data_IF_974122902639
#
_entry.id   IF_974122902639
#
_cell.length_a   1.000
_cell.length_b   1.000
_cell.length_c   1.000
_cell.angle_alpha   90.00
_cell.angle_beta   90.00
_cell.angle_gamma   90.00
#
_symmetry.space_group_name_H-M   'P 1'
#
loop_
_entity.id
_entity.type
_entity.pdbx_description
1 polymer ?
#
# COMPACT_ATOMS: atom_id res chain seq x y z
N UNK A 1 13.02 -9.25 -1.54
CA UNK A 1 14.66 -10.10 -2.02
C UNK A 1 14.73 -8.32 -1.94
N UNK A 2 14.16 -7.37 -2.36
CA UNK A 2 15.47 -6.02 -2.46
C UNK A 2 15.42 -5.62 -0.55
N UNK A 3 14.61 -5.48 -0.04
CA UNK A 3 14.28 -5.53 1.35
C UNK A 3 15.54 -6.24 1.80
N UNK A 4 15.28 -7.43 1.93
CA UNK A 4 16.59 -8.28 2.15
C UNK A 4 18.00 -8.12 1.69
N UNK A 5 17.67 -7.48 0.68
CA UNK A 5 19.16 -7.29 0.22
C UNK A 5 19.51 -5.92 1.20
N UNK A 6 18.64 -4.94 1.36
CA UNK A 6 19.09 -3.74 2.06
C UNK A 6 19.44 -3.72 3.32
N UNK A 7 18.40 -5.00 4.26
CA UNK A 7 18.84 -6.01 5.28
C UNK A 7 20.22 -6.28 5.49
N UNK A 8 20.91 -6.71 4.19
CA UNK A 8 22.18 -7.09 4.30
C UNK A 8 22.00 -8.94 4.33
N UNK A 9 20.79 -9.10 4.22
CA UNK A 9 21.03 -10.66 4.19
C UNK A 9 21.70 -11.19 2.88
N UNK A 10 21.08 -11.12 1.76
CA UNK A 10 21.80 -11.58 0.60
C UNK A 10 22.66 -10.66 -0.42
N UNK A 11 24.17 -11.17 -0.51
CA UNK A 11 24.81 -10.70 -1.42
C UNK A 11 24.84 -11.15 -2.59
N UNK A 12 24.48 -12.00 -3.11
CA UNK A 12 24.46 -12.72 -4.20
C UNK A 12 23.39 -12.82 -4.65
N UNK A 13 23.00 -12.08 -5.83
CA UNK A 13 21.30 -12.71 -6.50
C UNK A 13 21.61 -13.06 -7.69
N UNK A 14 21.39 -14.40 -8.44
CA UNK A 14 21.28 -15.07 -9.16
C UNK A 14 20.38 -15.49 -10.50
N UNK A 15 20.09 -15.06 -11.56
CA UNK A 15 19.10 -14.59 -12.23
C UNK A 15 19.19 -15.86 -13.66
N UNK A 16 18.12 -16.23 -14.24
CA UNK A 16 18.30 -16.78 -15.42
C UNK A 16 18.80 -16.35 -16.36
N UNK A 17 17.73 -15.23 -16.49
CA UNK A 17 18.25 -13.80 -17.53
C UNK A 17 18.03 -12.57 -16.84
N UNK A 18 18.24 -11.29 -17.74
CA UNK A 18 17.76 -10.25 -16.93
C UNK A 18 16.58 -9.67 -17.40
N UNK A 19 15.89 -10.06 -17.60
CA UNK A 19 14.35 -9.82 -18.26
C UNK A 19 13.68 -10.61 -17.19
N UNK A 20 14.29 -11.65 -16.51
CA UNK A 20 13.54 -11.91 -14.83
C UNK A 20 13.80 -11.00 -13.62
N UNK A 21 15.09 -10.40 -13.55
CA UNK A 21 15.15 -9.45 -12.64
C UNK A 21 14.19 -8.01 -12.77
N UNK A 22 14.13 -7.74 -14.10
CA UNK A 22 13.28 -6.54 -14.40
C UNK A 22 12.99 -6.59 -15.77
N UNK A 23 11.74 -5.64 -16.23
CA UNK A 23 11.25 -5.54 -17.36
C UNK A 23 11.43 -4.06 -18.06
N UNK A 24 11.97 -3.35 -17.08
CA UNK A 24 12.22 -1.91 -17.04
C UNK A 24 13.64 -1.78 -17.44
N UNK A 25 14.32 -1.64 -18.40
CA UNK A 25 15.91 -1.32 -19.09
C UNK A 25 16.47 -0.30 -17.84
N UNK A 26 15.81 1.11 -17.49
CA UNK A 26 16.26 2.10 -16.92
C UNK A 26 16.76 1.43 -15.02
N UNK A 27 15.37 0.60 -15.30
CA UNK A 27 15.44 0.78 -13.41
C UNK A 27 16.24 -0.75 -13.40
N UNK A 28 16.45 -1.69 -14.01
CA UNK A 28 17.58 -2.90 -14.38
C UNK A 28 18.63 -1.90 -14.48
N UNK A 29 19.05 -1.14 -15.25
CA UNK A 29 20.36 -0.70 -15.26
C UNK A 29 21.06 -0.02 -13.96
N UNK A 30 19.69 0.87 -13.58
CA UNK A 30 19.99 1.72 -12.02
C UNK A 30 20.52 0.42 -11.09
N UNK A 31 20.04 -0.74 -11.02
CA UNK A 31 19.96 -1.76 -9.76
C UNK A 31 21.94 -2.20 -10.83
N UNK A 32 21.90 -2.51 -11.57
CA UNK A 32 23.35 -3.27 -11.74
C UNK A 32 24.47 -2.01 -11.75
N UNK A 33 24.27 -0.91 -12.27
CA UNK A 33 25.61 0.15 -12.20
C UNK A 33 25.72 1.13 -10.94
N UNK A 34 24.24 1.41 -10.11
CA UNK A 34 24.60 2.00 -8.81
C UNK A 34 24.36 1.19 -7.28
N UNK A 35 22.99 0.37 -7.39
CA UNK A 35 22.72 0.33 -6.23
C UNK A 35 23.35 -1.03 -5.27
N UNK A 36 23.76 -2.21 -6.25
CA UNK A 36 23.54 -3.33 -6.10
C UNK A 36 25.66 -3.12 -5.97
N UNK A 37 26.03 -2.54 -6.78
CA UNK A 37 28.19 -1.99 -6.57
C UNK A 37 27.92 -1.26 -5.38
N UNK A 38 27.54 -0.55 -4.71
CA UNK A 38 26.72 0.52 -3.87
C UNK A 38 26.67 -0.71 -2.18
N UNK A 39 25.75 -1.72 -2.13
CA UNK A 39 25.27 -2.57 -1.31
C UNK A 39 26.31 -3.73 -1.24
N UNK A 40 27.41 -3.73 -2.46
CA UNK A 40 27.85 -5.10 -2.13
C UNK A 40 27.37 -6.46 -2.67
N UNK A 41 26.47 -6.11 -3.48
CA UNK A 41 25.74 -7.27 -4.15
C UNK A 41 26.17 -7.95 -5.36
N UNK A 42 26.42 -9.03 -5.30
CA UNK A 42 26.77 -9.60 -6.53
C UNK A 42 25.55 -10.17 -7.76
N UNK A 43 25.61 -9.22 -9.05
CA UNK A 43 24.50 -9.94 -10.01
C UNK A 43 25.09 -10.95 -10.51
N UNK A 44 24.59 -12.10 -11.10
CA UNK A 44 24.36 -13.23 -11.84
C UNK A 44 23.63 -13.37 -13.03
N UNK A 45 24.03 -13.18 -14.29
CA UNK A 45 22.53 -13.89 -15.14
C UNK A 45 22.90 -14.55 -16.16
N UNK A 46 23.21 -16.14 -15.95
CA UNK A 46 23.24 -17.23 -16.30
C UNK A 46 23.43 -17.24 -18.02
N UNK A 47 21.92 -16.62 -18.48
CA UNK A 47 21.67 -17.09 -19.83
C UNK A 47 22.17 -16.19 -20.76
N UNK A 48 22.95 -14.59 -20.16
CA UNK A 48 23.32 -13.42 -20.47
C UNK A 48 25.27 -13.54 -20.57
N UNK A 49 25.23 -14.42 -19.54
CA UNK A 49 26.74 -14.63 -19.43
C UNK A 49 27.21 -13.77 -18.58
N UNK A 50 26.28 -12.77 -17.91
CA UNK A 50 26.62 -11.49 -16.52
C UNK A 50 27.15 -11.94 -15.33
N UNK A 51 28.44 -11.04 -15.31
CA UNK A 51 28.80 -11.49 -13.78
C UNK A 51 29.45 -10.16 -13.02
N UNK A 52 28.50 -9.49 -12.39
CA UNK A 52 28.66 -8.32 -12.18
C UNK A 52 30.22 -8.03 -11.23
N UNK A 53 31.30 -8.91 -10.98
CA UNK A 53 32.23 -9.11 -10.07
C UNK A 53 33.30 -8.62 -11.56
N UNK A 54 33.08 -9.37 -12.86
CA UNK A 54 34.15 -8.81 -13.64
C UNK A 54 34.27 -7.65 -14.50
N UNK A 55 32.94 -6.74 -13.63
CA UNK A 55 32.47 -5.63 -14.66
C UNK A 55 33.16 -3.95 -13.91
N UNK A 56 34.03 -4.81 -12.30
CA UNK A 56 33.66 -3.67 -11.24
C UNK A 56 34.73 -2.85 -11.37
N UNK A 57 34.39 -1.53 -11.78
CA UNK A 57 35.47 -0.27 -12.08
C UNK A 57 35.26 0.02 -13.28
N UNK A 58 34.34 -0.71 -14.24
CA UNK A 58 34.07 -0.24 -15.45
C UNK A 58 32.50 -0.45 -15.81
N UNK A 59 32.13 0.55 -16.56
CA UNK A 59 30.72 0.83 -16.58
C UNK A 59 30.04 -0.82 -17.58
N UNK A 60 28.95 -1.49 -16.72
CA UNK A 60 28.35 -2.09 -17.58
C UNK A 60 28.37 -1.69 -19.21
N UNK A 61 28.96 -2.93 -19.42
CA UNK A 61 29.40 -2.54 -21.18
C UNK A 61 28.34 -2.63 -21.61
N UNK A 62 28.15 -1.48 -22.74
CA UNK A 62 27.16 -1.45 -23.68
C UNK A 62 26.41 -2.40 -24.10
N UNK A 63 26.58 -3.97 -24.54
CA UNK A 63 26.29 -4.76 -24.58
C UNK A 63 24.93 -5.32 -23.64
N UNK A 64 25.36 -4.40 -22.25
CA UNK A 64 24.08 -4.91 -21.50
C UNK A 64 22.98 -3.59 -21.72
N UNK A 65 23.33 -2.72 -21.63
CA UNK A 65 22.37 -1.17 -22.09
C UNK A 65 21.82 -1.98 -23.19
N UNK A 66 22.51 -1.89 -24.59
CA UNK A 66 21.58 -2.94 -25.60
C UNK A 66 20.53 -4.12 -25.42
N UNK A 67 20.96 -4.98 -24.77
CA UNK A 67 20.13 -6.39 -24.36
C UNK A 67 18.91 -5.90 -23.67
N UNK A 68 19.18 -5.01 -22.48
CA UNK A 68 17.79 -4.26 -21.92
C UNK A 68 17.33 -3.53 -23.03
N UNK A 69 17.39 -2.85 -23.68
CA UNK A 69 16.58 -2.30 -24.77
C UNK A 69 15.93 -3.11 -25.89
N UNK A 70 16.76 -4.42 -26.16
CA UNK A 70 15.92 -5.25 -26.48
C UNK A 70 14.85 -6.07 -26.26
N UNK A 71 15.37 -6.18 -24.76
CA UNK A 71 14.04 -6.75 -23.93
C UNK A 71 12.78 -5.79 -23.68
N UNK A 72 13.23 -4.74 -23.59
CA UNK A 72 12.27 -3.72 -23.68
C UNK A 72 10.94 -3.52 -25.16
N UNK A 73 11.69 -3.34 -26.08
CA UNK A 73 11.61 -3.46 -27.31
C UNK A 73 10.80 -4.85 -27.79
N UNK A 74 10.96 -5.80 -27.64
CA UNK A 74 10.57 -7.61 -27.20
C UNK A 74 9.23 -7.18 -26.58
N UNK A 75 9.10 -6.57 -25.18
CA UNK A 75 8.30 -6.73 -24.62
C UNK A 75 7.00 -5.71 -25.17
N UNK A 76 7.66 -4.72 -25.46
CA UNK A 76 6.41 -3.86 -26.54
C UNK A 76 5.95 -4.19 -27.58
N UNK A 77 6.91 -4.71 -28.46
CA UNK A 77 6.40 -5.72 -29.55
C UNK A 77 5.25 -6.80 -29.31
N UNK A 78 5.56 -7.74 -28.28
CA UNK A 78 4.61 -8.77 -28.18
C UNK A 78 3.54 -7.95 -27.34
N UNK A 79 3.28 -7.19 -26.58
CA UNK A 79 2.13 -6.31 -25.87
C UNK A 79 0.96 -5.75 -27.24
N UNK A 80 2.11 -5.61 -28.20
CA UNK A 80 1.07 -4.70 -29.19
C UNK A 80 0.59 -5.95 -30.17
N UNK A 81 1.02 -7.26 -30.09
CA UNK A 81 0.72 -8.67 -30.86
C UNK A 81 -0.76 -8.84 -30.38
N UNK A 82 -0.07 -8.93 -28.67
CA UNK A 82 -1.36 -9.39 -27.81
C UNK A 82 -2.35 -8.62 -28.28
N UNK A 83 -2.60 -7.01 -28.34
CA UNK A 83 -3.58 -6.86 -27.98
C UNK A 83 -4.10 -6.58 -29.51
N UNK A 84 -3.03 -6.82 -30.85
CA UNK A 84 -3.76 -6.85 -31.98
C UNK A 84 -4.56 -8.26 -31.78
N UNK A 85 -4.23 -9.33 -31.63
CA UNK A 85 -4.90 -10.53 -31.48
C UNK A 85 -6.08 -10.59 -30.71
N UNK A 86 -6.01 -9.73 -29.51
CA UNK A 86 -7.18 -9.82 -28.79
C UNK A 86 -8.47 -8.99 -29.60
N UNK A 87 -7.90 -7.75 -30.16
CA UNK A 87 -9.09 -6.74 -31.23
C UNK A 87 -9.71 -7.42 -32.42
N UNK A 88 -9.02 -8.37 -32.74
CA UNK A 88 -9.20 -9.11 -34.22
C UNK A 88 -10.43 -10.21 -33.53
N UNK A 89 -10.33 -10.40 -32.46
CA UNK A 89 -10.87 -11.58 -31.04
C UNK A 89 -12.81 -10.83 -31.12
N UNK A 90 -12.50 -9.81 -30.30
CA UNK A 90 -13.31 -8.35 -30.14
C UNK A 90 -14.04 -8.21 -31.45
N UNK A 91 -13.81 -8.08 -32.75
CA UNK A 91 -14.70 -7.77 -33.83
C UNK A 91 -15.26 -8.76 -34.31
N UNK A 92 -14.70 -9.73 -33.74
CA UNK A 92 -15.40 -11.69 -34.34
C UNK A 92 -16.67 -11.84 -33.27
N UNK A 93 -17.05 -10.69 -32.35
CA UNK A 93 -18.31 -10.82 -31.37
C UNK A 93 -17.48 -12.13 -30.01
N UNK A 94 -16.12 -11.95 -30.14
CA UNK A 94 -15.59 -13.56 -29.20
C UNK A 94 -15.91 -12.56 -27.87
N UNK A 95 -15.97 -12.97 -26.73
CA UNK A 95 -16.04 -12.93 -25.44
C UNK A 95 -14.07 -13.12 -24.46
N UNK A 96 -13.39 -11.80 -23.92
CA UNK A 96 -12.12 -11.76 -23.57
C UNK A 96 -12.36 -11.76 -22.24
N UNK A 97 -13.07 -11.20 -21.27
CA UNK A 97 -13.04 -10.77 -20.14
C UNK A 97 -14.11 -12.44 -19.24
N UNK A 98 -14.52 -11.86 -17.77
CA UNK A 98 -15.11 -12.38 -17.28
C UNK A 98 -17.08 -12.92 -17.34
N UNK A 99 -17.07 -13.73 -17.76
CA UNK A 99 -18.23 -14.17 -18.18
C UNK A 99 -19.61 -13.65 -17.27
N UNK A 100 -20.45 -12.86 -18.01
CA UNK A 100 -21.13 -11.72 -17.51
C UNK A 100 -22.31 -12.77 -16.17
N UNK A 101 -22.99 -12.42 -15.15
CA UNK A 101 -23.79 -13.05 -14.58
C UNK A 101 -25.15 -13.55 -15.26
N UNK A 102 -25.56 -14.43 -15.22
CA UNK A 102 -26.78 -14.89 -15.95
C UNK A 102 -26.00 -16.26 -17.63
N UNK A 103 -25.00 -16.18 -17.46
CA UNK A 103 -24.25 -16.93 -18.96
C UNK A 103 -23.26 -17.55 -17.90
N UNK A 104 -22.41 -18.71 -18.65
CA UNK A 104 -21.12 -19.04 -19.12
C UNK A 104 -20.87 -19.75 -19.71
N UNK A 105 -19.12 -20.16 -19.69
CA UNK A 105 -18.54 -20.27 -20.95
C UNK A 105 -18.72 -21.74 -21.62
N UNK A 106 -18.86 -21.63 -22.50
CA UNK A 106 -19.25 -22.76 -23.70
C UNK A 106 -18.36 -23.69 -22.93
N UNK A 107 -18.62 -24.67 -23.51
CA UNK A 107 -17.42 -25.97 -23.30
C UNK A 107 -16.52 -26.10 -24.79
N UNK A 108 -17.90 -25.60 -25.65
CA UNK A 108 -17.00 -25.89 -27.00
C UNK A 108 -16.05 -24.70 -27.47
N UNK A 109 -15.89 -23.80 -26.73
CA UNK A 109 -15.85 -22.40 -27.30
C UNK A 109 -15.40 -21.61 -26.34
N UNK A 110 -14.04 -20.88 -25.62
CA UNK A 110 -13.80 -20.88 -24.53
C UNK A 110 -14.07 -19.19 -24.79
N UNK A 111 -14.83 -18.61 -25.63
CA UNK A 111 -14.80 -17.15 -26.28
C UNK A 111 -16.48 -16.67 -26.21
N UNK A 112 -17.55 -17.96 -26.39
CA UNK A 112 -18.89 -18.08 -26.48
C UNK A 112 -19.33 -17.78 -25.21
N UNK A 113 -20.55 -17.37 -24.78
CA UNK A 113 -21.24 -17.35 -23.46
C UNK A 113 -22.31 -18.10 -24.45
N UNK A 114 -23.16 -19.09 -23.49
CA UNK A 114 -24.36 -19.58 -23.51
C UNK A 114 -25.03 -19.25 -22.27
N UNK A 115 -26.15 -19.48 -21.90
CA UNK A 115 -27.32 -19.18 -21.02
C UNK A 115 -27.08 -20.06 -19.76
N UNK A 116 -26.93 -19.52 -18.78
CA UNK A 116 -26.64 -20.28 -17.24
C UNK A 116 -27.78 -20.83 -16.64
N UNK A 117 -28.52 -22.06 -16.52
CA UNK A 117 -29.49 -22.36 -16.27
C UNK A 117 -30.18 -22.11 -14.80
N UNK A 118 -29.03 -21.57 -14.06
CA UNK A 118 -29.32 -21.47 -12.65
C UNK A 118 -29.18 -20.38 -12.48
N UNK A 119 -28.89 -19.46 -12.82
CA UNK A 119 -28.45 -18.03 -12.96
C UNK A 119 -29.52 -16.68 -13.55
N UNK A 120 -29.82 -17.17 -14.80
CA UNK A 120 -30.55 -16.79 -15.89
C UNK A 120 -31.66 -16.49 -15.59
N UNK A 121 -32.49 -17.13 -14.54
CA UNK A 121 -33.80 -16.91 -14.51
C UNK A 121 -33.78 -15.51 -13.23
N UNK A 122 -32.94 -15.68 -12.61
CA UNK A 122 -32.80 -14.60 -11.55
C UNK A 122 -32.19 -13.10 -12.11
N UNK A 123 -31.66 -13.08 -14.02
CA UNK A 123 -31.53 -12.09 -14.41
C UNK A 123 -32.83 -11.21 -14.92
N UNK A 124 -33.76 -12.47 -15.80
CA UNK A 124 -34.82 -12.19 -15.68
C UNK A 124 -36.01 -11.40 -15.05
N UNK A 125 -35.71 -12.13 -13.57
CA UNK A 125 -36.83 -11.41 -12.66
C UNK A 125 -36.07 -10.28 -12.43
N UNK A 126 -34.88 -9.61 -12.05
CA UNK A 126 -34.64 -8.36 -11.85
C UNK A 126 -34.90 -7.86 -13.32
N UNK A 127 -35.17 -8.06 -14.30
CA UNK A 127 -35.46 -6.85 -15.36
C UNK A 127 -36.93 -6.96 -15.42
N UNK A 128 -37.89 -7.91 -14.97
CA UNK A 128 -39.23 -7.66 -14.70
C UNK A 128 -39.94 -7.05 -13.71
N UNK A 129 -38.88 -7.37 -12.70
CA UNK A 129 -39.21 -6.64 -11.04
C UNK A 129 -39.24 -5.23 -11.25
N UNK A 130 -38.08 -4.73 -11.90
CA UNK A 130 -38.01 -3.34 -12.62
C UNK A 130 -38.79 -2.38 -13.48
N UNK A 131 -39.25 -3.78 -14.64
CA UNK A 131 -40.42 -2.73 -15.58
C UNK A 131 -41.93 -2.61 -14.93
N UNK A 132 -41.57 -3.91 -13.89
CA UNK A 132 -43.13 -3.93 -12.87
C UNK A 132 -42.93 -2.49 -12.10
N UNK A 133 -41.92 -1.74 -12.09
CA UNK A 133 -42.00 -0.32 -11.04
C UNK A 133 -41.10 -0.68 -9.83
N UNK A 134 -40.63 -1.89 -9.67
CA UNK A 134 -39.98 -2.22 -8.50
C UNK A 134 -38.89 -1.48 -8.50
N UNK A 135 -37.85 -0.46 -6.91
CA UNK A 135 -37.09 0.06 -7.26
C UNK A 135 -35.79 -1.12 -7.10
N UNK A 136 -35.10 -0.20 -7.36
CA UNK A 136 -33.51 -1.23 -7.41
C UNK A 136 -33.49 -1.58 -5.79
N UNK A 137 -33.20 -0.66 -5.63
CA UNK A 137 -33.01 -1.06 -3.54
C UNK A 137 -34.35 -1.84 -3.48
N UNK A 138 -35.38 -2.13 -3.72
CA UNK A 138 -36.50 -3.11 -3.38
C UNK A 138 -35.80 -4.53 -3.83
N UNK A 139 -36.08 -4.71 -5.22
CA UNK A 139 -35.16 -5.91 -5.92
C UNK A 139 -34.03 -6.54 -5.49
N UNK A 140 -32.73 -5.09 -4.60
CA UNK A 140 -32.16 -5.86 -3.83
C UNK A 140 -32.01 -6.47 -2.65
N UNK A 141 -32.96 -5.93 -2.34
CA UNK A 141 -33.63 -6.70 -0.30
C UNK A 141 -33.95 -7.53 -0.64
N UNK A 142 -35.03 -7.84 -1.67
CA UNK A 142 -35.80 -9.17 -2.51
C UNK A 142 -35.07 -10.18 -1.89
N UNK A 143 -33.61 -9.74 -2.88
CA UNK A 143 -32.82 -11.17 -3.52
C UNK A 143 -31.79 -11.13 -2.00
N UNK A 144 -31.72 -11.15 -1.22
CA UNK A 144 -30.79 -10.75 -0.37
C UNK A 144 -31.44 -11.80 0.73
N UNK A 145 -32.86 -11.64 0.85
CA UNK A 145 -33.43 -11.60 2.13
C UNK A 145 -33.94 -13.39 1.44
N UNK A 146 -34.22 -13.78 0.08
CA UNK A 146 -34.21 -14.90 -0.32
C UNK A 146 -32.67 -16.09 -0.65
N UNK A 147 -31.63 -14.99 0.14
CA UNK A 147 -30.41 -15.96 -0.01
C UNK A 147 -29.60 -15.98 -1.01
N UNK A 148 -30.12 -15.44 -2.42
CA UNK A 148 -29.41 -15.84 -3.56
C UNK A 148 -27.77 -15.05 -3.75
N UNK A 149 -27.41 -16.11 -4.12
CA UNK A 149 -26.33 -15.54 -4.43
C UNK A 149 -25.84 -14.72 -5.09
N UNK A 150 -24.49 -13.53 -4.89
CA UNK A 150 -24.23 -12.80 -5.42
C UNK A 150 -23.46 -13.27 -6.43
N UNK A 151 -23.05 -12.11 -7.86
CA UNK A 151 -22.61 -12.72 -8.83
C UNK A 151 -21.01 -12.93 -8.17
N UNK A 152 -20.68 -12.35 -6.88
CA UNK A 152 -19.40 -12.88 -6.69
C UNK A 152 -19.10 -13.88 -5.85
N UNK A 153 -20.13 -14.21 -5.06
CA UNK A 153 -20.52 -15.71 -4.59
C UNK A 153 -20.63 -16.72 -5.74
N UNK A 154 -21.45 -16.64 -6.07
CA UNK A 154 -21.79 -17.65 -7.61
C UNK A 154 -20.18 -17.93 -8.22
N UNK A 155 -19.40 -16.83 -8.29
CA UNK A 155 -18.06 -17.69 -9.09
C UNK A 155 -17.17 -18.09 -8.12
N UNK A 156 -17.14 -17.84 -6.80
CA UNK A 156 -16.38 -18.81 -5.82
C UNK A 156 -14.96 -17.65 -5.94
N UNK A 157 -15.28 -15.86 -6.16
CA UNK A 157 -13.96 -15.47 -6.28
C UNK A 157 -13.63 -14.65 -4.87
N UNK A 158 -12.26 -15.09 -4.37
CA UNK A 158 -12.44 -14.82 -2.96
C UNK A 158 -12.23 -13.29 -3.01
N UNK A 159 -12.56 -12.99 -1.52
CA UNK A 159 -12.87 -11.14 -1.52
C UNK A 159 -11.51 -11.12 -1.24
N UNK A 160 -11.36 -9.63 -1.32
CA UNK A 160 -9.60 -9.11 -0.90
C UNK A 160 -9.70 -9.90 0.74
N UNK A 161 -8.94 -9.52 1.53
CA UNK A 161 -8.29 -10.12 2.47
C UNK A 161 -8.98 -8.91 3.57
N UNK A 162 -9.00 -7.83 3.44
CA UNK A 162 -9.09 -6.51 3.57
C UNK A 162 -10.56 -5.71 4.12
N UNK A 163 -11.71 -6.69 3.00
CA UNK A 163 -13.56 -6.49 3.02
C UNK A 163 -14.29 -7.38 4.03
N UNK A 164 -14.13 -6.99 5.39
CA UNK A 164 -14.89 -7.86 6.38
C UNK A 164 -16.18 -7.68 6.15
N UNK A 165 -17.37 -6.84 4.91
CA UNK A 165 -18.14 -6.79 4.90
C UNK A 165 -18.89 -8.27 4.01
N UNK A 166 -19.91 -8.64 4.77
CA UNK A 166 -20.81 -9.49 4.14
C UNK A 166 -21.38 -9.32 2.04
N UNK A 167 -21.10 -10.18 1.72
CA UNK A 167 -21.78 -9.60 -0.03
C UNK A 167 -23.37 -10.07 -0.29
N UNK A 168 -23.40 -8.79 -0.24
CA UNK A 168 -25.05 -8.31 -1.02
C UNK A 168 -24.89 -7.83 -1.87
N UNK A 169 -26.33 -8.61 -2.62
CA UNK A 169 -26.86 -7.53 -3.40
C UNK A 169 -27.16 -5.85 -2.83
N UNK A 170 -26.78 -5.33 -3.96
CA UNK A 170 -27.22 -3.68 -3.93
C UNK A 170 -27.83 -2.79 -4.88
N UNK A 171 -28.00 -1.64 -4.62
CA UNK A 171 -28.67 -0.93 -5.78
C UNK A 171 -28.19 -0.95 -7.07
N UNK A 172 -26.93 -0.41 -6.75
CA UNK A 172 -25.64 -0.23 -7.98
C UNK A 172 -25.37 -1.47 -8.50
N UNK A 173 -25.29 -2.71 -8.19
CA UNK A 173 -25.15 -4.07 -8.26
C UNK A 173 -26.34 -4.39 -9.35
N UNK A 174 -27.69 -4.02 -9.37
CA UNK A 174 -28.35 -4.21 -9.70
C UNK A 174 -28.43 -3.20 -11.22
N UNK A 175 -28.44 -2.08 -11.03
CA UNK A 175 -28.41 -0.97 -11.90
C UNK A 175 -27.09 -1.34 -12.78
N UNK A 176 -26.20 -1.76 -12.49
CA UNK A 176 -25.15 -2.36 -13.02
C UNK A 176 -25.23 -3.40 -14.34
N UNK A 177 -26.53 -4.32 -13.99
CA UNK A 177 -26.54 -5.19 -14.39
C UNK A 177 -28.22 -4.71 -15.52
N UNK A 178 -28.58 -4.16 -14.59
CA UNK A 178 -30.05 -3.07 -16.15
C UNK A 178 -29.32 -2.66 -17.29
N UNK A 179 -28.12 -2.21 -16.92
CA UNK A 179 -27.24 -1.07 -17.76
C UNK A 179 -26.42 -1.78 -18.68
N UNK A 180 -26.46 -3.22 -18.88
CA UNK A 180 -25.77 -4.39 -19.77
C UNK A 180 -26.07 -5.13 -20.68
N UNK A 181 -25.90 -4.05 -21.98
CA UNK A 181 -26.82 -4.53 -23.26
C UNK A 181 -26.28 -5.55 -23.59
N UNK A 182 -25.25 -6.47 -22.67
CA UNK A 182 -24.77 -8.11 -23.06
C UNK A 182 -26.22 -8.74 -22.73
N UNK A 183 -27.38 -8.77 -21.98
CA UNK A 183 -28.58 -9.40 -22.03
C UNK A 183 -29.36 -9.48 -23.10
N UNK A 184 -28.95 -8.46 -24.09
CA UNK A 184 -29.76 -8.68 -25.17
C UNK A 184 -29.38 -9.27 -26.20
N UNK A 185 -28.14 -9.89 -25.51
CA UNK A 185 -27.21 -10.89 -26.70
C UNK A 185 -26.02 -10.14 -27.70
N UNK A 186 -26.51 -8.83 -27.72
CA UNK A 186 -25.02 -8.05 -28.03
C UNK A 186 -24.19 -8.48 -27.33
N UNK A 187 -22.63 -8.46 -27.98
CA UNK A 187 -21.03 -8.59 -27.43
C UNK A 187 -20.94 -7.26 -27.81
N UNK A 188 -20.64 -6.15 -26.56
CA UNK A 188 -19.91 -5.13 -26.26
C UNK A 188 -18.85 -5.37 -25.87
N UNK A 189 -17.25 -5.07 -26.87
CA UNK A 189 -15.69 -5.26 -25.88
C UNK A 189 -15.38 -3.39 -26.44
N UNK A 190 -13.97 -3.39 -26.27
CA UNK A 190 -13.41 -2.05 -26.51
C UNK A 190 -13.74 -0.99 -25.48
N UNK A 191 -14.46 -1.66 -24.51
CA UNK A 191 -15.23 -0.20 -22.77
C UNK A 191 -14.01 0.29 -22.43
N UNK A 192 -12.81 0.13 -22.57
CA UNK A 192 -11.30 0.59 -21.75
C UNK A 192 -10.41 -0.22 -22.90
N UNK A 193 -9.12 0.95 -21.80
CA UNK A 193 -7.87 0.36 -22.54
C UNK A 193 -6.91 1.24 -21.87
N UNK A 194 -5.52 0.64 -22.24
CA UNK A 194 -4.11 0.92 -20.58
C UNK A 194 -3.48 1.57 -21.87
N UNK A 195 -3.56 2.81 -21.57
CA UNK A 195 -2.53 4.03 -22.53
C UNK A 195 -0.81 3.11 -22.59
N UNK A 196 -0.93 3.02 -21.55
CA UNK A 196 0.73 2.61 -21.38
C UNK A 196 1.02 1.31 -20.99
N UNK A 197 2.26 0.47 -21.16
CA UNK A 197 2.43 -0.83 -21.14
C UNK A 197 2.69 -1.03 -19.22
N UNK A 198 2.15 -1.60 -18.30
CA UNK A 198 2.02 -1.79 -17.23
C UNK A 198 1.29 -0.81 -16.33
N UNK A 199 0.23 0.37 -17.20
CA UNK A 199 -0.36 0.98 -16.37
C UNK A 199 -1.21 0.63 -15.48
N UNK A 200 -1.46 0.87 -13.92
CA UNK A 200 -2.21 0.78 -12.66
C UNK A 200 -3.64 1.26 -13.55
N UNK A 201 -3.86 1.85 -14.15
CA UNK A 201 -5.32 2.62 -14.29
C UNK A 201 -5.93 2.29 -15.46
N UNK A 202 -6.77 2.05 -16.03
CA UNK A 202 -7.98 2.41 -17.47
C UNK A 202 -7.87 3.18 -18.01
N UNK A 203 -8.04 3.77 -18.93
CA UNK A 203 -9.15 5.21 -19.26
C UNK A 203 -10.32 4.21 -19.89
N UNK A 204 -11.54 5.15 -19.70
CA UNK A 204 -12.92 4.38 -20.43
C UNK A 204 -12.81 5.11 -21.67
N UNK A 205 -13.15 4.17 -22.97
CA UNK A 205 -12.92 4.20 -24.22
C UNK A 205 -14.52 5.16 -24.48
N UNK A 206 -14.57 6.09 -25.44
CA UNK A 206 -15.50 6.95 -26.06
C UNK A 206 -16.44 5.79 -26.65
N UNK A 207 -17.90 6.08 -26.60
CA UNK A 207 -19.17 5.04 -27.14
C UNK A 207 -19.04 4.63 -28.20
N UNK A 208 -18.62 5.90 -29.39
CA UNK A 208 -18.62 5.66 -30.22
C UNK A 208 -17.29 4.72 -30.60
N UNK A 209 -16.23 4.60 -30.00
CA UNK A 209 -15.14 3.64 -30.46
C UNK A 209 -15.29 2.01 -30.11
N UNK A 210 -16.76 1.84 -28.88
CA UNK A 210 -16.61 0.96 -28.89
C UNK A 210 -17.27 -0.43 -29.74
N UNK A 211 -16.47 -1.94 -29.43
CA UNK A 211 -16.94 -2.67 -30.61
C UNK A 211 -18.36 -3.63 -30.06
N UNK A 212 -19.67 -2.64 -31.32
CA UNK A 212 -20.40 -3.82 -30.82
C UNK A 212 -20.71 -5.18 -31.77
N UNK A 213 -21.57 -6.27 -31.29
CA UNK A 213 -21.28 -7.82 -32.27
C UNK A 213 -22.80 -8.13 -31.64
N UNK A 214 -23.40 -7.72 -32.73
CA UNK A 214 -25.22 -8.02 -32.34
C UNK A 214 -25.30 -10.04 -33.00
N UNK A 215 -26.12 -10.32 -31.99
CA UNK A 215 -26.60 -12.08 -31.91
C UNK A 215 -25.20 -12.57 -31.78
N UNK A 216 -24.28 -12.39 -30.62
CA UNK A 216 -23.18 -12.77 -30.34
C UNK A 216 -23.27 -14.10 -29.52
N UNK A 217 -24.46 -13.96 -28.67
CA UNK A 217 -24.92 -15.13 -27.80
C UNK A 217 -26.24 -15.14 -27.45
N UNK A 218 -27.01 -15.98 -26.71
CA UNK A 218 -28.04 -15.99 -26.70
C UNK A 218 -28.75 -15.11 -25.90
N UNK A 219 -29.83 -14.27 -26.50
CA UNK A 219 -30.14 -13.23 -25.21
C UNK A 219 -31.18 -13.75 -24.27
N UNK A 220 -30.90 -13.27 -22.92
CA UNK A 220 -31.41 -13.42 -21.66
C UNK A 220 -33.17 -12.78 -21.84
N UNK A 221 -32.65 -11.50 -22.00
CA UNK A 221 -33.78 -10.35 -22.13
C UNK A 221 -33.71 -10.06 -23.82
N UNK A 222 -35.12 -9.85 -24.22
CA UNK A 222 -35.47 -8.82 -25.51
C UNK A 222 -34.60 -7.64 -25.65
N UNK A 223 -34.69 -7.43 -26.61
CA UNK A 223 -34.22 -5.28 -26.56
C UNK A 223 -35.75 -4.44 -26.14
N UNK A 224 -36.80 -5.08 -26.32
CA UNK A 224 -37.85 -3.88 -25.61
C UNK A 224 -37.77 -4.24 -24.72
N UNK A 225 -37.89 -5.30 -23.68
CA UNK A 225 -37.49 -5.52 -22.44
C UNK A 225 -36.36 -4.63 -22.01
N UNK A 226 -34.99 -5.27 -22.11
CA UNK A 226 -34.51 -3.68 -22.10
C UNK A 226 -34.36 -2.65 -22.17
N UNK A 227 -35.08 -2.17 -22.94
CA UNK A 227 -35.41 -0.70 -23.49
C UNK A 227 -36.74 -0.16 -22.07
N UNK A 228 -37.68 -1.00 -21.99
CA UNK A 228 -38.54 -0.85 -21.03
C UNK A 228 -38.00 -0.62 -19.67
N UNK A 229 -36.78 -1.21 -19.50
CA UNK A 229 -35.98 -1.29 -17.89
C UNK A 229 -35.34 0.03 -18.07
N UNK A 230 -34.85 0.52 -18.81
CA UNK A 230 -33.65 1.56 -19.17
C UNK A 230 -34.90 3.25 -19.15
N UNK A 231 -36.25 2.91 -19.58
CA UNK A 231 -36.84 4.14 -19.79
C UNK A 231 -37.06 3.91 -18.11
N UNK A 232 -37.72 2.70 -17.59
CA UNK A 232 -38.09 2.97 -15.64
C UNK A 232 -37.21 3.65 -15.34
N UNK A 233 -35.51 3.06 -15.11
CA UNK A 233 -34.61 4.44 -14.61
C UNK A 233 -34.88 5.54 -14.79
N UNK A 234 -34.84 5.78 -15.88
CA UNK A 234 -34.92 7.60 -16.73
C UNK A 234 -35.69 8.34 -15.49
N UNK A 235 -36.76 7.71 -15.13
CA UNK A 235 -37.71 8.37 -14.44
C UNK A 235 -36.94 8.82 -12.79
N UNK A 236 -36.08 8.52 -12.39
CA UNK A 236 -35.09 8.78 -11.69
C UNK A 236 -33.83 10.16 -11.42
N UNK A 237 -34.52 11.04 -10.92
CA UNK A 237 -33.75 12.30 -11.30
C UNK A 237 -32.26 12.29 -10.79
N UNK A 238 -31.31 12.43 -11.69
CA UNK A 238 -29.68 12.19 -11.42
C UNK A 238 -29.71 13.54 -9.99
N UNK A 239 -28.91 12.62 -9.15
CA UNK A 239 -28.36 13.12 -8.01
C UNK A 239 -27.23 14.23 -8.36
N UNK A 240 -26.99 15.50 -8.57
CA UNK A 240 -25.90 16.20 -9.11
C UNK A 240 -25.21 16.14 -7.88
N UNK A 241 -24.21 15.59 -7.99
CA UNK A 241 -22.85 15.12 -7.27
C UNK A 241 -22.20 16.66 -6.76
N UNK A 242 -22.10 17.39 -5.96
CA UNK A 242 -21.45 18.41 -4.84
C UNK A 242 -20.19 18.06 -5.47
N UNK A 243 -18.94 19.02 -4.99
CA UNK A 243 -17.69 18.77 -5.56
C UNK A 243 -17.08 17.99 -4.08
N UNK A 244 -16.40 17.04 -3.91
CA UNK A 244 -16.20 16.20 -2.65
C UNK A 244 -15.54 17.43 -1.75
N UNK A 245 -15.87 18.16 -0.45
CA UNK A 245 -14.85 18.73 0.64
C UNK A 245 -14.11 17.40 0.66
N UNK A 246 -12.94 17.81 2.03
CA UNK A 246 -12.33 17.06 3.07
C UNK A 246 -13.12 16.35 3.71
N UNK A 247 -12.97 15.18 3.66
CA UNK A 247 -14.09 14.19 4.37
C UNK A 247 -13.19 12.84 5.04
N UNK A 248 -13.61 12.52 6.01
CA UNK A 248 -12.47 11.70 6.54
C UNK A 248 -13.37 9.91 5.63
N UNK A 249 -12.79 8.91 5.97
CA UNK A 249 -12.71 7.56 5.42
C UNK A 249 -13.36 7.19 6.09
N UNK A 250 -15.06 6.65 6.38
CA UNK A 250 -15.98 6.49 7.77
C UNK A 250 -16.31 5.45 7.52
N UNK A 251 -16.51 4.05 8.24
CA UNK A 251 -16.48 2.93 8.14
C UNK A 251 -17.57 2.53 8.97
N UNK A 252 -18.48 1.12 8.99
CA UNK A 252 -19.24 1.14 9.77
C UNK A 252 -18.68 -0.28 10.34
N UNK A 253 -18.47 -0.65 11.89
CA UNK A 253 -17.50 -1.36 12.56
C UNK A 253 -17.69 -2.58 12.31
N UNK A 254 -19.68 -2.66 12.35
CA UNK A 254 -20.12 -4.17 12.21
C UNK A 254 -19.76 -4.37 10.71
N UNK A 255 -20.34 -4.50 9.47
CA UNK A 255 -20.44 -4.83 8.19
C UNK A 255 -18.71 -4.28 7.85
N UNK A 256 -18.04 -3.59 7.83
CA UNK A 256 -16.81 -2.74 7.54
C UNK A 256 -17.20 -2.18 5.76
N UNK A 257 -18.49 -1.48 5.63
CA UNK A 257 -18.70 -0.91 4.74
C UNK A 257 -18.11 0.70 5.07
N UNK A 258 -18.17 1.39 3.65
CA UNK A 258 -18.02 2.92 3.92
C UNK A 258 -19.56 3.65 4.21
N UNK A 259 -19.64 4.43 5.26
CA UNK A 259 -20.79 5.07 5.43
C UNK A 259 -20.65 6.01 4.32
N UNK A 260 -22.48 6.65 4.44
CA UNK A 260 -22.84 7.45 3.18
C UNK A 260 -23.26 8.23 4.06
N UNK A 261 -23.28 9.41 3.38
CA UNK A 261 -23.33 11.15 3.72
C UNK A 261 -25.02 11.47 3.42
N UNK A 262 -25.76 11.96 4.46
CA UNK A 262 -26.74 12.86 3.87
C UNK A 262 -26.41 14.08 3.15
N UNK A 263 -27.36 14.90 2.42
CA UNK A 263 -27.31 15.96 1.78
C UNK A 263 -28.42 16.40 2.25
N UNK A 264 -28.10 17.65 2.85
CA UNK A 264 -28.68 18.97 3.28
C UNK A 264 -28.10 19.97 4.31
N UNK A 265 -28.65 21.03 5.12
CA UNK A 265 -27.79 21.51 6.19
C UNK A 265 -27.35 20.37 7.12
N UNK A 266 -28.18 19.28 7.49
CA UNK A 266 -27.47 18.61 8.59
C UNK A 266 -26.98 17.58 7.67
N UNK A 267 -25.47 17.65 7.95
CA UNK A 267 -24.84 16.67 7.30
C UNK A 267 -24.44 15.70 8.46
N UNK A 268 -25.36 14.62 8.38
CA UNK A 268 -24.64 12.98 9.20
C UNK A 268 -23.98 11.96 8.40
N UNK A 269 -23.32 10.73 9.14
CA UNK A 269 -22.70 9.56 8.13
C UNK A 269 -23.95 8.38 9.15
N UNK A 270 -24.35 7.23 7.87
CA UNK A 270 -25.04 6.90 8.42
C UNK A 270 -24.19 4.73 7.24
N UNK A 271 -24.75 4.02 8.20
CA UNK A 271 -24.94 2.74 7.43
C UNK A 271 -25.53 2.25 6.49
N UNK A 272 -25.74 2.46 5.43
CA UNK A 272 -26.68 1.47 4.19
C UNK A 272 -27.26 0.49 4.28
N UNK A 273 -26.50 -0.75 5.25
CA UNK A 273 -26.35 -2.10 4.80
C UNK A 273 -28.33 -2.34 5.61
N UNK A 274 -28.72 -1.76 6.26
CA UNK A 274 -30.09 -2.09 6.91
C UNK A 274 -30.63 -1.63 5.63
N UNK A 275 -30.76 -0.60 4.66
CA UNK A 275 -31.70 -0.83 3.23
C UNK A 275 -31.71 -2.06 2.14
N UNK A 276 -30.67 -2.64 2.92
CA UNK A 276 -30.29 -4.08 2.22
C UNK A 276 -30.67 -5.29 2.62
N UNK A 277 -30.14 -5.32 3.66
CA UNK A 277 -30.37 -6.95 5.25
C UNK A 277 -30.70 -6.20 6.04
N UNK A 278 -32.22 -6.50 6.21
CA UNK A 278 -33.26 -5.97 7.25
C UNK A 278 -32.67 -6.45 8.80
N UNK A 279 -32.20 -7.97 8.39
CA UNK A 279 -32.09 -8.41 9.90
C UNK A 279 -30.05 -7.71 10.82
N UNK A 280 -29.38 -7.24 10.16
CA UNK A 280 -28.63 -5.94 10.45
C UNK A 280 -28.97 -4.96 11.23
N UNK A 281 -29.43 -5.38 12.73
CA UNK A 281 -30.04 -4.51 13.34
C UNK A 281 -29.03 -4.09 13.94
N UNK A 282 -27.68 -4.03 14.36
CA UNK A 282 -26.83 -3.06 14.85
C UNK A 282 -26.23 -1.91 14.06
N UNK A 283 -26.32 -2.53 12.65
CA UNK A 283 -26.40 -1.11 11.72
C UNK A 283 -27.09 -0.06 11.68
N UNK A 284 -28.19 -0.55 12.16
CA UNK A 284 -29.46 1.06 12.47
C UNK A 284 -29.08 2.02 13.29
N UNK A 285 -28.24 1.44 13.91
CA UNK A 285 -27.36 2.86 15.06
C UNK A 285 -26.64 3.80 14.65
N UNK A 286 -25.59 3.10 13.42
CA UNK A 286 -24.63 3.74 13.29
C UNK A 286 -24.95 4.93 12.52
N UNK A 287 -25.03 6.18 13.13
CA UNK A 287 -25.09 6.92 12.56
C UNK A 287 -24.67 8.75 13.05
N UNK A 288 -23.95 9.38 12.82
CA UNK A 288 -23.24 10.20 13.52
C UNK A 288 -22.73 11.86 12.73
N UNK A 289 -22.94 12.75 13.32
CA UNK A 289 -23.41 14.56 12.50
C UNK A 289 -21.85 14.37 12.40
N UNK A 290 -21.69 15.07 11.45
CA UNK A 290 -20.05 15.67 10.88
C UNK A 290 -19.37 16.57 12.05
N UNK A 291 -20.19 17.35 12.31
CA UNK A 291 -19.96 18.29 13.64
C UNK A 291 -19.02 17.74 14.77
N UNK A 292 -19.87 16.67 15.31
CA UNK A 292 -19.77 16.29 16.45
C UNK A 292 -18.07 14.75 16.05
N UNK A 293 -17.88 14.37 14.87
CA UNK A 293 -17.03 13.60 14.41
C UNK A 293 -15.47 14.44 14.55
N UNK A 294 -15.83 15.59 13.81
CA UNK A 294 -15.02 16.85 13.67
C UNK A 294 -14.19 16.91 15.07
N UNK A 295 -14.89 17.43 16.17
CA UNK A 295 -14.86 17.69 17.39
C UNK A 295 -14.04 16.53 18.42
N UNK A 296 -14.58 15.64 18.14
CA UNK A 296 -13.82 14.26 18.53
C UNK A 296 -12.51 13.90 18.49
N UNK A 297 -12.08 14.15 16.73
CA UNK A 297 -10.79 13.39 16.40
C UNK A 297 -10.23 14.28 16.44
N UNK A 298 -10.74 15.70 16.47
CA UNK A 298 -9.84 17.09 16.45
C UNK A 298 -9.22 17.38 18.23
N UNK A 299 -10.40 16.90 19.36
CA UNK A 299 -9.58 16.61 21.01
C UNK A 299 -8.59 15.34 21.25
N UNK A 300 -9.10 13.97 20.13
CA UNK A 300 -8.07 12.99 20.34
C UNK A 300 -6.76 12.97 19.63
N UNK A 301 -6.58 14.08 18.54
CA UNK A 301 -5.21 14.44 18.19
C UNK A 301 -4.78 15.46 19.11
N UNK A 302 -5.30 16.54 19.45
CA UNK A 302 -4.77 16.93 20.47
C UNK A 302 -4.10 16.39 21.85
N UNK A 303 -4.97 15.25 22.51
CA UNK A 303 -4.80 14.51 23.40
C UNK A 303 -3.41 13.62 23.17
N UNK A 304 -3.50 13.66 21.40
CA UNK A 304 -1.97 12.73 21.07
C UNK A 304 -0.55 13.62 21.32
N UNK A 305 -1.11 14.59 20.66
CA UNK A 305 0.44 15.54 20.73
C UNK A 305 0.64 15.71 22.41
N UNK A 306 -0.36 16.17 23.21
CA UNK A 306 -0.03 16.82 24.36
C UNK A 306 1.11 15.54 25.24
N UNK A 307 0.53 14.32 24.85
CA UNK A 307 1.10 13.35 25.47
C UNK A 307 2.47 12.78 24.85
N UNK A 308 2.76 12.99 23.15
CA UNK A 308 3.94 13.31 22.60
C UNK A 308 4.64 14.35 23.13
N UNK A 309 3.99 15.57 23.82
CA UNK A 309 4.95 16.79 24.28
C UNK A 309 5.74 16.24 25.35
N UNK A 310 4.85 15.49 26.49
CA UNK A 310 5.39 14.63 27.57
C UNK A 310 6.40 14.15 27.27
N UNK A 311 5.99 12.65 26.96
CA UNK A 311 7.35 11.25 26.53
C UNK A 311 8.19 12.17 26.12
N UNK A 312 8.34 13.46 25.02
CA UNK A 312 9.63 13.85 24.47
C UNK A 312 10.70 14.72 25.39
N UNK A 313 10.12 15.17 26.37
CA UNK A 313 10.63 16.28 27.48
C UNK A 313 12.09 14.74 28.84
N UNK A 314 10.55 13.94 28.75
CA UNK A 314 11.23 12.66 29.54
C UNK A 314 12.77 11.92 29.25
N UNK A 315 12.31 12.13 27.22
CA UNK A 315 13.40 11.18 26.48
C UNK A 315 14.40 12.18 26.31
N UNK A 316 14.31 13.30 26.51
CA UNK A 316 15.91 14.28 26.64
C UNK A 316 16.85 14.03 27.80
N UNK A 317 15.77 14.41 28.92
CA UNK A 317 16.84 14.21 30.40
C UNK A 317 17.47 12.82 30.01
N UNK A 318 17.12 11.85 29.71
CA UNK A 318 18.39 10.43 30.14
C UNK A 318 18.89 10.66 29.10
N UNK A 319 18.43 10.86 27.86
CA UNK A 319 19.82 11.54 26.70
C UNK A 319 21.06 12.18 26.69
N UNK A 320 20.68 13.20 27.77
CA UNK A 320 21.78 14.34 28.11
C UNK A 320 22.54 13.57 29.14
N UNK A 321 22.30 12.77 29.94
CA UNK A 321 22.72 12.04 30.69
C UNK A 321 23.62 11.02 30.21
N UNK A 322 22.90 10.86 29.66
CA UNK A 322 24.34 9.37 28.47
C UNK A 322 25.18 9.60 28.28
N UNK A 323 25.15 11.16 27.14
CA UNK A 323 26.03 11.34 26.31
C UNK A 323 27.43 12.18 26.81
N UNK A 324 27.00 12.59 27.96
CA UNK A 324 27.84 13.09 29.41
C UNK A 324 28.59 12.29 30.00
N UNK A 325 28.04 11.16 30.23
CA UNK A 325 28.68 9.59 30.49
C UNK A 325 29.79 8.97 29.63
N UNK A 326 29.48 8.89 28.13
CA UNK A 326 30.34 8.46 27.32
C UNK A 326 31.59 9.31 26.95
N UNK A 327 30.78 10.47 27.03
CA UNK A 327 32.20 11.94 26.90
C UNK A 327 32.67 11.48 27.83
N UNK A 328 32.97 11.54 29.14
CA UNK A 328 33.23 11.18 30.56
C UNK A 328 34.31 10.11 30.58
N UNK A 329 33.78 8.86 29.42
CA UNK A 329 34.33 7.99 29.35
C UNK A 329 35.86 7.95 28.82
N UNK A 330 35.27 8.36 27.76
CA UNK A 330 36.56 8.78 26.38
C UNK A 330 37.36 9.59 26.78
N UNK A 331 37.21 10.11 27.68
CA UNK A 331 37.93 11.57 27.92
C UNK A 331 39.14 10.91 28.79
N UNK A 332 38.78 9.72 29.65
CA UNK A 332 39.24 9.39 30.76
C UNK A 332 40.33 8.01 29.95
N UNK A 333 39.82 7.58 29.11
CA UNK A 333 40.69 6.36 28.60
C UNK A 333 41.78 6.95 27.48
N UNK A 334 41.67 8.16 26.64
CA UNK A 334 42.39 8.40 26.36
C UNK A 334 43.68 8.96 27.33
N UNK A 335 42.57 10.42 28.24
CA UNK A 335 44.27 10.01 29.30
C UNK A 335 45.30 8.96 29.45
N UNK A 336 44.38 7.89 29.89
CA UNK A 336 45.01 7.07 30.29
C UNK A 336 45.97 6.10 29.13
N UNK A 337 45.64 6.52 27.42
CA UNK A 337 46.68 5.92 26.80
C UNK A 337 47.89 7.06 26.52
N UNK A 338 47.32 7.78 26.82
CA UNK A 338 48.28 9.37 27.12
C UNK A 338 49.51 9.24 28.11
N UNK A 339 49.04 9.10 29.13
CA UNK A 339 49.82 8.16 29.91
C UNK A 339 50.71 7.07 30.39
N UNK A 340 50.29 6.19 29.31
CA UNK A 340 51.03 5.03 28.82
C UNK A 340 52.29 5.55 28.03
N UNK A 341 52.08 6.21 27.09
CA UNK A 341 52.73 7.01 26.36
C UNK A 341 53.96 7.27 27.33
N UNK A 342 53.83 8.18 28.07
CA UNK A 342 54.80 8.75 29.12
C UNK A 342 55.62 7.92 29.71
N UNK A 343 55.08 6.70 30.28
CA UNK A 343 55.80 5.89 31.07
C UNK A 343 56.97 5.33 30.28
N UNK A 344 56.34 4.87 29.03
CA UNK A 344 57.37 4.33 27.48
C UNK A 344 58.27 4.83 28.27
N UNK A 345 58.71 6.20 27.90
CA UNK A 345 59.92 7.07 27.91
C UNK A 345 60.88 7.25 28.74
N UNK A 346 59.72 6.77 30.15
CA UNK A 346 60.04 7.00 31.66
C UNK A 346 61.28 5.69 31.50
N UNK A 347 60.78 4.56 31.39
CA UNK A 347 60.95 3.01 31.83
C UNK A 347 62.15 2.98 30.90
N UNK A 348 62.33 3.38 29.51
CA UNK A 348 63.04 3.26 29.36
C UNK A 348 64.71 4.07 29.57
N UNK A 349 64.59 5.39 30.15
CA UNK A 349 65.37 6.19 30.80
C UNK A 349 65.42 5.14 32.08
N UNK A 350 64.90 4.88 32.67
CA UNK A 350 65.59 3.66 33.68
C UNK A 350 66.48 2.62 33.59
N UNK A 351 66.06 1.81 32.50
CA UNK A 351 66.61 1.09 31.86
C UNK A 351 68.31 1.61 31.34
N UNK A 352 68.36 2.71 30.69
CA UNK A 352 69.69 3.03 30.26
C UNK A 352 70.14 4.24 31.52
N UNK A 353 69.76 4.08 32.91
CA UNK A 353 70.73 4.51 34.11
C UNK A 353 71.10 3.57 34.76
N UNK A 354 70.90 1.66 34.64
CA UNK A 354 71.23 0.91 35.38
C UNK A 354 70.07 0.58 36.31
N UNK A 355 68.45 1.27 36.23
CA UNK A 355 67.84 1.36 37.30
C UNK A 355 67.15 0.30 37.80
N UNK A 356 66.77 -0.36 36.72
CA UNK A 356 66.06 -1.37 36.33
C UNK A 356 66.74 -2.76 35.66
N UNK A 357 66.86 -4.14 35.09
CA UNK A 357 67.53 -5.28 34.51
C UNK A 357 66.50 -5.02 32.84
N UNK A 358 67.68 -5.92 32.47
CA UNK A 358 66.91 -5.96 31.16
C UNK A 358 65.47 -6.89 31.18
N UNK A 359 66.04 -7.71 31.77
CA UNK A 359 64.23 -8.88 32.26
C UNK A 359 63.37 -7.87 32.33
N UNK A 360 63.39 -7.26 33.55
CA UNK A 360 62.22 -6.14 33.84
C UNK A 360 61.84 -5.49 32.68
N UNK A 361 62.87 -4.97 32.65
CA UNK A 361 62.07 -3.45 31.10
C UNK A 361 61.49 -4.41 30.26
N UNK A 362 61.98 -5.32 29.80
CA UNK A 362 61.01 -6.57 28.53
C UNK A 362 59.80 -6.57 29.12
N UNK A 363 59.68 -7.46 30.40
CA UNK A 363 58.41 -7.60 30.49
C UNK A 363 57.78 -6.28 30.86
N UNK A 364 58.29 -5.39 31.64
CA UNK A 364 57.05 -4.34 31.53
C UNK A 364 56.75 -3.39 30.19
N UNK A 365 57.73 -3.68 29.22
CA UNK A 365 57.05 -3.18 28.03
C UNK A 365 56.21 -4.48 27.48
N UNK A 366 56.14 -5.16 27.59
CA UNK A 366 55.42 -6.26 27.06
C UNK A 366 54.22 -6.27 27.54
N UNK A 367 53.90 -5.95 29.04
CA UNK A 367 52.69 -6.14 29.63
C UNK A 367 52.07 -4.28 29.01
N UNK A 368 52.69 -3.40 29.08
CA UNK A 368 52.25 -2.11 29.04
C UNK A 368 51.70 -1.98 27.41
N UNK A 369 52.43 -3.15 26.48
CA UNK A 369 51.75 -3.03 24.91
C UNK A 369 50.75 -3.63 24.90
N UNK A 370 50.48 -4.40 26.06
CA UNK A 370 49.22 -5.28 26.03
C UNK A 370 47.99 -4.26 26.31
N UNK A 371 48.16 -3.91 27.28
CA UNK A 371 47.53 -2.75 28.04
C UNK A 371 47.33 -1.47 27.11
N UNK A 372 47.97 -1.39 26.45
CA UNK A 372 47.45 -0.08 25.04
C UNK A 372 46.71 -0.52 24.40
N UNK A 373 47.14 -1.93 23.79
CA UNK A 373 46.15 -2.26 22.92
C UNK A 373 45.07 -2.53 23.29
N UNK A 374 44.38 -3.14 24.34
CA UNK A 374 42.97 -3.04 25.18
C UNK A 374 42.58 -1.68 25.24
N UNK A 375 43.18 -0.62 25.66
CA UNK A 375 42.80 0.91 25.82
C UNK A 375 42.23 1.39 24.21
N UNK A 376 43.05 0.81 23.44
CA UNK A 376 42.88 1.37 21.78
C UNK A 376 41.45 0.90 21.60
N UNK A 377 40.92 -0.76 21.79
CA UNK A 377 40.11 -1.18 21.62
C UNK A 377 38.80 -0.58 22.70
N UNK A 378 39.22 -0.59 23.62
CA UNK A 378 37.94 0.35 24.77
C UNK A 378 37.86 1.84 24.09
N UNK A 379 39.11 2.81 23.60
CA UNK A 379 38.70 3.94 22.67
C UNK A 379 37.64 3.44 21.56
N UNK A 380 37.59 2.62 20.42
CA UNK A 380 37.04 2.25 19.63
C UNK A 380 35.71 1.77 19.43
N UNK A 381 35.69 1.22 20.61
CA UNK A 381 34.31 0.57 21.10
C UNK A 381 33.49 1.87 21.78
N UNK A 382 34.03 2.56 22.35
CA UNK A 382 33.31 4.26 23.36
C UNK A 382 33.00 4.95 21.77
N UNK A 383 33.86 5.02 20.99
CA UNK A 383 34.07 6.47 19.88
C UNK A 383 32.97 5.72 19.17
N UNK A 384 32.35 4.25 18.89
CA UNK A 384 31.10 4.00 17.88
C UNK A 384 30.04 4.15 18.87
N UNK A 385 29.67 3.76 20.46
CA UNK A 385 28.96 3.64 21.11
C UNK A 385 28.29 5.55 20.97
N UNK A 386 29.27 6.53 20.69
CA UNK A 386 29.43 8.03 21.15
C UNK A 386 28.44 8.45 19.95
N UNK A 387 29.37 8.19 18.65
CA UNK A 387 28.75 8.44 17.07
C UNK A 387 27.31 7.95 17.02
N UNK A 388 26.67 7.06 17.23
CA UNK A 388 25.16 6.16 17.55
C UNK A 388 24.64 6.77 18.65
N UNK A 389 25.25 7.04 19.45
CA UNK A 389 24.23 8.47 20.36
C UNK A 389 23.64 9.41 20.03
N UNK A 390 25.07 10.18 18.96
CA UNK A 390 25.18 11.50 18.48
C UNK A 390 23.88 11.72 16.76
N UNK A 391 23.67 10.08 16.91
CA UNK A 391 22.51 10.02 15.35
C UNK A 391 21.74 10.21 15.97
N UNK A 392 21.58 9.37 17.01
CA UNK A 392 19.90 9.07 17.74
C UNK A 392 19.51 10.56 18.58
N UNK A 393 20.59 11.34 19.41
CA UNK A 393 20.41 12.57 19.55
C UNK A 393 19.71 13.76 18.76
N UNK A 394 20.33 13.73 17.46
CA UNK A 394 20.23 14.40 15.91
C UNK A 394 18.36 14.00 16.01
N UNK A 395 18.01 12.84 16.13
CA UNK A 395 16.62 12.12 15.56
C UNK A 395 15.77 12.65 16.67
N UNK A 396 15.96 12.72 17.88
CA UNK A 396 15.21 12.54 18.82
C UNK A 396 14.98 14.54 18.70
N UNK A 397 15.88 15.43 18.77
CA UNK A 397 15.78 17.13 18.69
C UNK A 397 14.94 17.44 17.19
N UNK A 398 14.94 16.47 16.11
CA UNK A 398 14.16 16.79 15.05
C UNK A 398 12.84 16.43 15.26
N UNK A 399 12.48 15.41 16.24
CA UNK A 399 11.29 14.71 16.50
C UNK A 399 10.57 16.09 16.84
N UNK A 400 11.03 16.44 18.47
CA UNK A 400 11.04 17.70 19.38
C UNK A 400 10.87 18.96 18.76
N UNK A 401 11.23 19.08 17.53
CA UNK A 401 11.11 20.52 16.24
C UNK A 401 9.64 20.58 16.02
N UNK A 402 9.68 18.74 15.63
CA UNK A 402 8.06 18.94 15.23
C UNK A 402 6.69 18.85 15.96
N UNK A 403 7.48 17.76 17.31
CA UNK A 403 6.13 18.08 18.20
C UNK A 403 5.88 19.88 18.68
N UNK A 404 6.76 20.35 18.42
CA UNK A 404 6.89 22.36 19.53
C UNK A 404 5.76 22.75 18.30
N UNK A 405 6.04 22.65 16.81
CA UNK A 405 5.90 22.99 16.15
C UNK A 405 4.44 22.97 15.63
N UNK A 406 3.92 21.91 15.93
CA UNK A 406 2.15 20.46 16.24
C UNK A 406 1.31 21.30 17.42
N UNK A 407 2.48 21.47 18.13
CA UNK A 407 1.73 22.07 19.68
C UNK A 407 1.55 23.81 19.55
N UNK A 408 2.34 24.17 18.65
CA UNK A 408 1.88 25.78 18.66
C UNK A 408 0.92 26.22 17.64
N UNK A 409 0.35 24.92 16.81
CA UNK A 409 -0.37 25.09 15.86
C UNK A 409 -2.25 25.95 16.85
N UNK A 410 -2.72 26.52 15.42
CA UNK A 410 -3.81 27.18 15.61
C UNK A 410 -4.60 26.09 15.47
N UNK A 411 -5.77 26.21 15.82
CA UNK A 411 -7.03 25.37 15.72
C UNK A 411 -7.32 25.02 14.49
N UNK A 412 -7.40 26.03 13.37
CA UNK A 412 -7.54 25.51 11.88
C UNK A 412 -6.67 24.78 11.41
N UNK A 413 -4.94 25.32 11.56
CA UNK A 413 -4.61 24.44 11.34
C UNK A 413 -3.96 23.37 11.80
N UNK A 414 -4.54 22.84 12.71
CA UNK A 414 -4.71 21.22 13.67
C UNK A 414 -6.16 20.75 12.81
N UNK A 415 -7.01 21.30 12.56
CA UNK A 415 -8.47 20.77 11.16
C UNK A 415 -7.62 20.44 10.52
N UNK A 416 -6.92 21.17 9.56
CA UNK A 416 -5.95 20.61 8.10
C UNK A 416 -5.33 19.37 8.22
N UNK A 417 -4.33 19.64 9.77
CA UNK A 417 -3.62 18.37 9.66
C UNK A 417 -4.58 17.17 10.02
N UNK A 418 -5.60 17.00 10.90
CA UNK A 418 -6.15 15.75 11.05
C UNK A 418 -7.17 15.29 10.36
N UNK A 419 -7.44 15.97 9.12
CA UNK A 419 -7.66 15.46 7.80
C UNK A 419 -6.57 14.22 7.27
N UNK A 420 -5.36 14.86 6.92
CA UNK A 420 -3.72 14.11 6.62
C UNK A 420 -3.59 13.09 7.85
N UNK A 421 -4.11 13.20 9.00
CA UNK A 421 -3.28 12.24 9.84
C UNK A 421 -4.31 10.94 10.10
N UNK A 422 -5.14 11.02 10.14
CA UNK A 422 -6.49 10.10 10.20
C UNK A 422 -6.34 9.18 8.40
N UNK A 423 -5.88 7.57 9.09
CA UNK A 423 -6.14 6.78 8.13
C UNK A 423 -7.98 6.70 7.54
N UNK A 424 -8.57 6.30 8.74
CA UNK A 424 -10.01 5.72 8.84
C UNK A 424 -10.37 6.09 10.19
N UNK A 425 -11.89 6.37 9.92
CA UNK A 425 -13.05 6.23 11.40
C UNK A 425 -13.50 5.32 10.71
N UNK A 426 -13.97 3.57 12.49
CA UNK A 426 -14.79 3.28 12.09
C UNK A 426 -16.05 3.55 13.42
N UNK A 427 -17.06 3.62 12.58
CA UNK A 427 -18.66 3.74 13.72
C UNK A 427 -18.91 2.98 14.58
N UNK A 428 -19.39 2.27 15.55
CA UNK A 428 -19.78 1.29 16.23
C UNK A 428 -21.24 1.53 16.67
N UNK A 429 -21.85 2.30 16.75
CA UNK A 429 -23.11 3.35 17.61
C UNK A 429 -22.92 4.65 17.27
N UNK A 430 -23.92 5.72 17.73
CA UNK A 430 -24.17 6.81 18.01
C UNK A 430 -23.23 7.55 18.83
N UNK A 431 -22.46 6.44 19.78
CA UNK A 431 -21.56 7.22 20.83
C UNK A 431 -19.92 6.89 20.64
N UNK A 432 -19.55 6.08 19.85
CA UNK A 432 -18.45 5.02 19.82
C UNK A 432 -17.45 5.18 18.41
N UNK A 433 -16.60 5.82 18.59
CA UNK A 433 -15.88 5.70 17.16
C UNK A 433 -14.48 5.43 17.41
N UNK A 434 -13.78 4.25 16.43
CA UNK A 434 -12.56 3.66 16.80
C UNK A 434 -11.73 4.81 15.46
N UNK A 435 -10.81 5.85 15.61
CA UNK A 435 -10.04 6.40 14.85
C UNK A 435 -9.37 5.61 14.65
N UNK A 436 -8.42 5.19 13.69
CA UNK A 436 -7.19 4.84 12.80
C UNK A 436 -6.63 5.84 12.48
N UNK A 437 -5.19 6.09 13.59
CA UNK A 437 -4.17 6.98 12.89
C UNK A 437 -3.25 6.31 11.51
N UNK A 438 -2.45 7.46 10.76
CA UNK A 438 -1.80 7.01 10.23
C UNK A 438 0.05 6.79 10.66
N UNK A 439 -0.22 7.10 11.76
CA UNK A 439 0.87 7.03 13.07
C UNK A 439 0.87 5.89 14.27
N UNK A 440 1.39 5.70 15.29
CA UNK A 440 1.59 4.59 15.92
C UNK A 440 0.57 5.71 17.02
N UNK A 441 -0.69 5.20 17.36
CA UNK A 441 -1.95 5.43 18.25
C UNK A 441 -0.99 5.01 19.83
N UNK A 442 -0.38 6.29 20.25
CA UNK A 442 0.09 6.37 21.84
C UNK A 442 -1.84 5.65 22.81
N UNK A 443 -2.90 5.61 22.28
CA UNK A 443 -3.65 4.84 23.07
C UNK A 443 -4.12 3.46 23.05
N UNK A 444 -3.43 2.78 22.01
CA UNK A 444 -4.14 1.80 21.70
C UNK A 444 -3.77 0.65 22.10
N UNK A 445 -2.85 0.78 22.77
CA UNK A 445 -1.63 -0.42 23.96
C UNK A 445 -2.71 -0.12 25.75
N UNK A 446 -3.68 0.38 25.75
CA UNK A 446 -4.34 0.32 26.72
C UNK A 446 -5.35 -0.87 27.22
#
# INVERSE_FOLDING_TARGET
MIDLIRAGEIHIVIVKDLSRFGRDYLEVGDYLEHIFPFLGVRMISINDHYDSEKYLGNTAGMDIAFRNLIYDYYSKDLSKKVKSAMRTKQRNGGYITCCTYGYKVSPKNKHQMIIDPETAPIVRRIFTDVIAGKSTSQVARELNAEGIPTPQQYKGVARRKDSPSKALWTHNRILDMLKNIKYTGCMVNHTRESMVIRAKSQRRVPKEDWIYHENAHEAIVTTEEFEAAQAALRKVKPHIKKKAENIFPFYCAHCGRKLQRTFGTDVHFYCVTPYWDTDEELCKSVRWDRTDIEEVVLASLKAQISVMTVESVGKTQNTISEGTLLRQRLKALTSELESGDIQKVQSYLEYREGRITKENFIFLRSEREKRMEELKVQIAETEAAYEDFLEKETQTKQEQAIIERTSSMNDEALKELMYDAVERINITDNQNIEIVWKFDDLFATA
#
